data_IF_764511622062
#
_entry.id   IF_764511622062
#
_cell.length_a   1.000
_cell.length_b   1.000
_cell.length_c   1.000
_cell.angle_alpha   90.00
_cell.angle_beta   90.00
_cell.angle_gamma   90.00
#
_symmetry.space_group_name_H-M   'P 1'
#
loop_
_entity.id
_entity.type
_entity.pdbx_description
1 polymer ?
#
# COMPACT_ATOMS: atom_id res chain seq x y z
N UNK A 1 -22.99 16.27 -79.78
CA UNK A 1 -24.26 17.57 -80.37
C UNK A 1 -24.71 18.58 -78.63
N UNK A 2 -24.80 19.36 -79.08
CA UNK A 2 -25.07 20.16 -78.01
C UNK A 2 -26.92 20.57 -77.74
N UNK A 3 -26.87 20.89 -76.65
CA UNK A 3 -27.76 21.52 -76.52
C UNK A 3 -28.25 22.26 -74.49
N UNK A 4 -27.61 23.35 -74.26
CA UNK A 4 -28.49 24.89 -74.39
C UNK A 4 -28.91 24.81 -73.41
N UNK A 5 -28.21 26.13 -72.02
CA UNK A 5 -28.92 26.27 -71.09
C UNK A 5 -30.34 27.29 -71.29
N UNK A 6 -31.17 28.05 -70.82
CA UNK A 6 -30.45 29.32 -70.23
C UNK A 6 -31.18 30.20 -68.69
N UNK A 7 -30.61 31.03 -68.92
CA UNK A 7 -30.61 31.91 -67.29
C UNK A 7 -32.38 32.21 -67.40
N UNK A 8 -32.36 32.71 -65.99
CA UNK A 8 -33.31 33.97 -65.87
C UNK A 8 -32.97 34.76 -64.46
N UNK A 9 -32.31 36.13 -64.48
CA UNK A 9 -32.37 36.65 -63.41
C UNK A 9 -33.33 37.15 -62.88
N UNK A 10 -32.82 37.26 -60.92
CA UNK A 10 -33.69 38.33 -60.23
C UNK A 10 -32.94 38.21 -58.89
N UNK A 11 -32.15 39.78 -58.78
CA UNK A 11 -31.52 40.26 -57.63
C UNK A 11 -32.96 40.45 -56.65
N UNK A 12 -32.09 40.21 -54.90
CA UNK A 12 -33.40 41.19 -54.45
C UNK A 12 -31.68 41.41 -53.12
N UNK A 13 -31.29 42.88 -52.98
CA UNK A 13 -30.44 43.23 -51.71
C UNK A 13 -31.61 43.19 -50.42
N UNK A 14 -30.25 43.34 -49.82
CA UNK A 14 -30.07 43.87 -48.19
C UNK A 14 -30.54 42.93 -47.51
N UNK A 15 -29.87 42.81 -46.31
CA UNK A 15 -29.26 43.50 -45.22
C UNK A 15 -27.66 42.50 -44.39
N UNK A 16 -27.20 42.85 -44.45
CA UNK A 16 -25.83 42.71 -43.23
C UNK A 16 -26.38 43.35 -42.08
N UNK A 17 -26.18 42.27 -41.35
CA UNK A 17 -26.27 41.66 -39.62
C UNK A 17 -25.25 41.63 -39.18
N UNK A 18 -24.58 42.36 -38.42
CA UNK A 18 -22.97 41.77 -38.08
C UNK A 18 -23.68 41.44 -36.40
N UNK A 19 -23.78 39.86 -36.71
CA UNK A 19 -23.59 38.56 -35.63
C UNK A 19 -22.29 39.14 -35.09
N UNK A 20 -22.12 39.94 -33.42
CA UNK A 20 -20.53 40.15 -32.72
C UNK A 20 -20.62 38.36 -31.82
N UNK A 21 -20.20 37.68 -32.52
CA UNK A 21 -19.89 36.14 -32.37
C UNK A 21 -19.01 36.53 -31.16
N UNK A 22 -19.16 36.90 -29.62
CA UNK A 22 -18.38 36.92 -28.15
C UNK A 22 -17.96 35.59 -28.19
N UNK A 23 -16.17 35.43 -27.80
CA UNK A 23 -15.58 34.17 -27.51
C UNK A 23 -16.58 34.05 -25.85
N UNK A 24 -16.65 32.58 -26.46
CA UNK A 24 -17.27 31.64 -25.20
C UNK A 24 -16.14 31.42 -23.57
N UNK A 25 -15.86 32.27 -22.78
CA UNK A 25 -14.78 32.11 -21.95
C UNK A 25 -15.08 30.55 -21.38
N UNK A 26 -14.23 29.57 -21.72
CA UNK A 26 -13.96 28.27 -21.14
C UNK A 26 -13.64 28.64 -19.37
N UNK A 27 -14.49 28.48 -19.25
CA UNK A 27 -14.23 28.66 -17.19
C UNK A 27 -13.84 26.70 -17.39
N UNK A 28 -12.20 26.56 -17.25
CA UNK A 28 -11.88 25.57 -16.91
C UNK A 28 -11.81 25.95 -15.40
N UNK A 29 -12.78 25.38 -14.62
CA UNK A 29 -12.76 25.17 -13.17
C UNK A 29 -12.22 23.77 -13.35
N UNK A 30 -11.05 24.53 -12.39
CA UNK A 30 -9.55 23.44 -11.88
C UNK A 30 -10.73 22.60 -10.80
N UNK A 31 -10.84 21.88 -10.29
CA UNK A 31 -11.45 21.10 -9.80
C UNK A 31 -9.84 20.89 -8.76
N UNK A 32 -9.41 21.65 -7.95
CA UNK A 32 -8.44 21.76 -6.87
C UNK A 32 -8.64 20.47 -6.16
N UNK A 33 -8.58 18.99 -6.46
CA UNK A 33 -9.05 17.95 -5.43
C UNK A 33 -7.80 18.30 -4.49
N UNK A 34 -8.55 18.96 -3.38
CA UNK A 34 -7.41 19.22 -2.19
C UNK A 34 -7.25 17.73 -1.52
N UNK A 35 -6.37 17.02 -2.14
CA UNK A 35 -5.99 15.93 -0.97
C UNK A 35 -4.71 16.52 0.00
N UNK A 36 -5.68 15.82 1.41
CA UNK A 36 -5.25 15.85 2.46
C UNK A 36 -3.52 15.34 2.49
N UNK A 37 -3.02 16.30 3.29
CA UNK A 37 -1.55 15.88 3.83
C UNK A 37 -1.62 15.01 4.26
N UNK A 38 0.07 13.90 4.37
CA UNK A 38 -0.46 12.95 5.38
C UNK A 38 -0.18 13.21 6.79
N UNK A 39 0.09 14.64 7.33
CA UNK A 39 -0.36 14.90 8.41
C UNK A 39 -1.36 15.45 8.89
N UNK A 40 -2.03 15.94 8.00
CA UNK A 40 -3.28 15.88 8.51
C UNK A 40 -4.52 14.41 8.40
N UNK A 41 -4.23 13.59 7.25
CA UNK A 41 -5.24 12.08 7.84
C UNK A 41 -4.78 11.90 9.30
N UNK A 42 -3.16 11.65 9.42
CA UNK A 42 -2.55 10.88 10.37
C UNK A 42 -2.39 12.02 11.74
N UNK A 43 -3.52 12.94 11.83
CA UNK A 43 -3.57 13.98 12.82
C UNK A 43 -3.45 13.24 14.29
N UNK A 44 -4.52 12.60 14.11
CA UNK A 44 -5.02 11.73 15.72
C UNK A 44 -3.72 10.30 16.10
N UNK A 45 -2.70 10.42 15.17
CA UNK A 45 -2.04 8.87 15.20
C UNK A 45 -1.13 9.58 16.33
N UNK A 46 -0.28 8.54 16.93
CA UNK A 46 0.74 8.62 17.79
C UNK A 46 1.90 9.17 17.36
N UNK A 47 3.18 9.82 17.56
CA UNK A 47 4.63 10.16 17.29
C UNK A 47 5.40 9.73 18.00
N UNK A 48 6.44 9.61 17.69
CA UNK A 48 7.78 10.10 18.64
C UNK A 48 7.78 11.29 18.51
N UNK A 49 8.58 12.08 19.78
CA UNK A 49 8.81 13.20 19.79
C UNK A 49 10.03 14.16 19.00
N UNK A 50 11.05 12.79 18.42
CA UNK A 50 12.07 13.47 18.39
C UNK A 50 12.56 12.68 16.50
N UNK A 51 12.63 14.00 15.44
CA UNK A 51 12.94 13.31 14.56
C UNK A 51 14.80 12.82 14.82
N UNK A 52 14.84 11.70 13.61
CA UNK A 52 15.99 11.21 13.39
C UNK A 52 16.77 11.07 12.24
N UNK A 53 18.26 11.77 12.44
CA UNK A 53 18.51 11.55 11.14
C UNK A 53 19.01 10.15 10.34
N UNK A 54 18.88 9.84 9.21
CA UNK A 54 18.87 8.69 8.36
C UNK A 54 19.69 8.51 6.94
N UNK A 55 20.60 7.96 6.82
CA UNK A 55 21.17 7.86 5.51
C UNK A 55 20.13 6.63 4.60
N UNK A 56 19.88 7.24 3.55
CA UNK A 56 19.42 6.57 2.31
C UNK A 56 20.57 5.72 1.82
N UNK A 57 20.94 4.18 2.02
CA UNK A 57 21.97 3.56 1.29
C UNK A 57 21.75 2.40 0.45
N UNK A 58 20.62 1.94 0.37
CA UNK A 58 19.72 1.24 -0.84
C UNK A 58 18.87 1.85 -1.21
N UNK A 59 18.98 1.38 -2.74
CA UNK A 59 17.70 1.02 -3.68
C UNK A 59 17.92 0.60 -4.16
N UNK A 60 16.69 -0.32 -4.37
CA UNK A 60 16.09 -1.54 -5.01
C UNK A 60 14.73 -1.30 -5.83
N UNK A 61 15.06 -1.79 -7.36
CA UNK A 61 13.57 -1.79 -7.85
C UNK A 61 12.72 -2.95 -7.70
N UNK A 62 11.94 -3.30 -7.38
CA UNK A 62 11.62 -4.09 -6.63
C UNK A 62 10.68 -4.61 -8.22
N UNK A 63 9.94 -3.93 -8.93
CA UNK A 63 8.90 -4.02 -10.13
C UNK A 63 8.93 -2.58 -11.08
N UNK A 64 7.92 -2.59 -11.75
CA UNK A 64 7.95 -1.57 -12.56
C UNK A 64 7.24 -0.09 -11.80
N UNK A 65 6.73 -0.66 -11.13
CA UNK A 65 6.14 0.45 -10.01
C UNK A 65 6.56 0.78 -8.63
N UNK A 66 7.42 -0.36 -8.17
CA UNK A 66 7.67 -0.06 -6.71
C UNK A 66 9.28 -0.49 -6.10
N UNK A 67 9.56 0.73 -5.75
CA UNK A 67 11.35 0.83 -5.48
C UNK A 67 10.95 0.48 -3.65
N UNK A 68 12.49 -0.36 -3.22
CA UNK A 68 12.29 -0.42 -1.91
C UNK A 68 13.83 0.44 -1.37
N UNK A 69 14.01 1.06 -0.23
CA UNK A 69 14.68 1.81 0.24
C UNK A 69 15.27 1.02 1.21
N UNK A 70 16.38 1.58 1.62
CA UNK A 70 17.48 0.88 2.87
C UNK A 70 17.29 2.44 3.52
N UNK A 71 16.94 2.80 4.83
CA UNK A 71 17.80 3.85 6.01
C UNK A 71 18.49 3.15 6.51
N UNK A 72 19.81 3.79 6.76
CA UNK A 72 20.57 3.38 8.13
C UNK A 72 20.44 4.06 8.98
N UNK A 73 20.09 3.69 10.50
CA UNK A 73 20.10 4.61 11.29
C UNK A 73 21.05 4.88 11.91
N UNK A 74 21.41 6.13 12.66
CA UNK A 74 22.67 5.79 13.42
C UNK A 74 22.90 5.15 14.55
N UNK A 75 21.67 5.26 15.38
CA UNK A 75 21.27 3.86 16.60
C UNK A 75 20.63 2.94 16.77
N UNK A 76 20.83 2.08 17.41
CA UNK A 76 18.98 0.62 17.50
C UNK A 76 18.14 1.71 18.10
N UNK A 77 17.47 1.35 17.00
CA UNK A 77 15.56 2.15 17.48
C UNK A 77 14.27 0.72 17.82
N UNK A 78 13.99 1.13 19.12
CA UNK A 78 12.51 0.57 19.07
C UNK A 78 11.63 1.18 18.06
N UNK A 79 10.50 0.42 17.43
CA UNK A 79 9.04 0.71 17.28
C UNK A 79 8.33 -0.64 17.50
N UNK A 80 6.99 -0.89 16.83
CA UNK A 80 6.40 -1.77 16.47
C UNK A 80 5.87 -1.99 15.59
N UNK A 81 5.74 -3.64 14.71
CA UNK A 81 5.67 -3.90 13.50
C UNK A 81 4.37 -3.16 12.78
N UNK A 82 4.42 -2.93 11.78
CA UNK A 82 3.23 -2.20 11.20
C UNK A 82 3.56 -0.95 11.09
N UNK A 83 3.51 0.40 12.11
CA UNK A 83 4.21 1.58 11.95
C UNK A 83 4.93 2.03 10.64
N UNK A 84 4.74 3.32 10.62
CA UNK A 84 5.56 3.87 9.73
C UNK A 84 6.11 5.49 9.67
N UNK A 85 6.71 5.83 9.21
CA UNK A 85 7.77 7.35 9.28
C UNK A 85 7.10 7.96 8.85
N UNK A 86 6.90 9.44 9.14
CA UNK A 86 6.82 10.47 8.76
C UNK A 86 8.63 10.60 7.65
N UNK A 87 8.29 11.16 6.86
CA UNK A 87 9.52 10.87 6.16
C UNK A 87 9.89 12.47 5.57
N UNK A 88 10.62 13.13 5.89
CA UNK A 88 11.38 14.46 5.54
C UNK A 88 12.72 14.03 5.01
N UNK A 89 12.27 14.43 3.28
CA UNK A 89 13.01 14.54 2.11
C UNK A 89 13.80 16.17 2.12
N UNK A 90 15.03 15.64 1.41
CA UNK A 90 15.77 17.42 0.79
C UNK A 90 15.09 18.47 0.31
N UNK A 91 14.67 19.40 0.81
CA UNK A 91 13.79 20.57 -0.11
C UNK A 91 11.98 20.56 -0.05
N UNK A 92 11.90 19.79 1.07
CA UNK A 92 10.94 19.76 0.81
C UNK A 92 10.09 19.35 2.79
N UNK A 93 9.14 20.75 2.81
CA UNK A 93 8.93 20.88 4.11
C UNK A 93 7.77 19.78 4.63
N UNK A 94 6.61 19.00 3.85
CA UNK A 94 5.92 18.37 4.53
C UNK A 94 6.77 16.85 4.16
N UNK A 95 6.33 16.12 5.32
CA UNK A 95 6.60 14.80 5.15
C UNK A 95 6.01 13.64 4.16
N UNK A 96 6.16 12.95 4.14
CA UNK A 96 5.56 11.70 3.42
C UNK A 96 5.52 10.96 4.18
N UNK A 97 4.10 10.18 4.38
CA UNK A 97 3.73 8.72 5.31
C UNK A 97 4.62 7.86 4.51
N UNK A 98 5.18 6.73 5.08
CA UNK A 98 5.57 5.63 4.70
C UNK A 98 5.72 4.30 5.43
N UNK A 99 5.06 3.06 5.23
CA UNK A 99 5.44 2.10 5.91
C UNK A 99 6.30 1.40 6.23
N UNK A 100 6.60 1.22 7.74
CA UNK A 100 8.29 0.56 7.56
C UNK A 100 7.94 -0.99 7.49
N UNK A 101 8.69 -1.82 6.58
CA UNK A 101 8.45 -3.13 5.85
C UNK A 101 9.64 -3.93 6.51
N UNK A 102 10.88 -3.56 6.93
CA UNK A 102 11.22 -4.24 7.88
C UNK A 102 10.80 -4.83 9.78
N UNK A 103 12.05 -5.43 10.23
CA UNK A 103 11.30 -5.93 11.42
C UNK A 103 11.50 -5.23 12.55
N UNK A 104 11.05 -5.17 13.46
CA UNK A 104 11.40 -4.49 15.01
C UNK A 104 13.29 -4.72 15.08
N UNK A 105 13.27 -6.10 15.35
CA UNK A 105 14.78 -6.95 14.98
C UNK A 105 16.06 -5.86 14.09
N UNK A 106 15.48 -6.08 13.02
CA UNK A 106 16.26 -5.36 11.98
C UNK A 106 16.88 -3.66 12.49
N UNK A 107 15.41 -2.84 13.23
CA UNK A 107 16.29 -1.75 13.27
C UNK A 107 16.77 -1.78 15.03
N UNK A 108 16.79 -2.49 15.78
CA UNK A 108 17.09 -2.52 17.21
C UNK A 108 18.54 -3.19 17.08
N UNK A 109 18.99 -3.83 16.22
CA UNK A 109 20.30 -4.36 15.48
C UNK A 109 21.13 -3.42 16.10
N UNK A 110 22.71 -4.39 16.89
CA UNK A 110 23.69 -3.48 17.33
C UNK A 110 24.44 -2.93 15.88
N UNK A 111 24.44 -4.03 15.35
CA UNK A 111 25.23 -3.87 13.93
C UNK A 111 24.40 -3.54 12.90
N UNK A 112 24.50 -2.39 12.18
CA UNK A 112 23.65 -1.24 11.27
C UNK A 112 22.32 -1.28 11.15
N UNK A 113 21.52 -1.13 12.26
CA UNK A 113 20.46 -1.12 12.37
C UNK A 113 19.55 -0.13 11.15
N UNK A 114 18.52 -0.36 10.97
CA UNK A 114 17.94 0.04 9.39
C UNK A 114 16.74 0.05 9.40
N UNK A 115 16.10 0.97 9.04
CA UNK A 115 14.17 0.76 8.14
C UNK A 115 14.06 0.77 6.82
N UNK A 116 13.88 -0.30 6.51
CA UNK A 116 13.31 -0.17 4.76
C UNK A 116 11.49 0.11 4.50
N UNK A 117 11.83 0.59 3.45
CA UNK A 117 10.56 0.69 3.27
C UNK A 117 10.46 0.43 1.57
N UNK A 118 9.20 0.06 1.32
CA UNK A 118 8.58 -0.15 -0.10
C UNK A 118 7.56 0.79 -0.76
N UNK A 119 8.16 1.88 -1.71
CA UNK A 119 7.17 3.09 -2.30
C UNK A 119 7.03 3.23 -3.85
N UNK A 120 5.11 3.21 -3.73
CA UNK A 120 4.76 3.03 -5.04
C UNK A 120 5.23 4.04 -5.68
N UNK A 121 5.67 4.57 -6.81
CA UNK A 121 5.26 5.75 -7.97
C UNK A 121 3.91 6.56 -7.58
N UNK A 122 4.44 7.66 -7.37
CA UNK A 122 3.10 8.38 -6.82
C UNK A 122 3.69 10.12 -7.40
N UNK A 123 3.68 10.26 -8.75
CA UNK A 123 3.74 11.77 -9.16
C UNK A 123 3.37 13.02 -8.17
N UNK A 124 2.34 12.29 -7.67
CA UNK A 124 1.41 13.59 -7.48
C UNK A 124 1.97 13.64 -5.66
N UNK A 125 2.11 12.73 -4.83
CA UNK A 125 2.95 13.35 -3.81
C UNK A 125 4.33 13.16 -3.51
N UNK A 126 5.00 14.71 -3.46
CA UNK A 126 5.83 15.14 -3.63
C UNK A 126 7.26 14.37 -3.02
N UNK A 127 6.83 14.00 -1.63
CA UNK A 127 8.47 12.64 -0.81
C UNK A 127 8.32 11.96 -1.71
N UNK A 128 7.19 10.87 -2.07
CA UNK A 128 7.01 9.46 -2.89
C UNK A 128 7.95 10.31 -4.35
N UNK A 129 7.45 11.20 -5.15
CA UNK A 129 8.09 12.01 -6.49
C UNK A 129 9.92 12.13 -6.52
N UNK A 130 10.09 12.51 -5.07
CA UNK A 130 11.67 12.78 -4.22
C UNK A 130 12.24 11.15 -4.47
N UNK A 131 11.74 10.08 -3.83
CA UNK A 131 12.34 8.98 -3.16
C UNK A 131 12.49 8.24 -5.19
N UNK A 132 11.56 8.80 -5.70
CA UNK A 132 11.43 8.28 -7.86
C UNK A 132 12.54 9.21 -8.51
N UNK A 133 13.28 9.94 -7.95
CA UNK A 133 14.30 10.35 -9.08
C UNK A 133 15.44 9.18 -9.10
N UNK A 134 16.48 9.37 -10.00
CA UNK A 134 17.53 8.34 -10.52
C UNK A 134 18.34 8.68 -8.96
N UNK A 135 18.32 7.13 -8.82
CA UNK A 135 19.03 6.62 -7.44
C UNK A 135 20.24 7.23 -7.37
N UNK A 136 20.94 7.27 -8.59
CA UNK A 136 22.49 8.37 -8.77
C UNK A 136 22.26 9.80 -7.88
N UNK A 137 21.11 9.93 -7.90
CA UNK A 137 21.13 11.48 -7.28
C UNK A 137 20.90 11.22 -6.28
N UNK A 138 20.30 10.59 -5.26
CA UNK A 138 19.45 10.60 -3.89
C UNK A 138 19.98 9.81 -2.76
N UNK A 139 20.76 8.60 -3.74
CA UNK A 139 21.53 7.53 -2.80
C UNK A 139 22.78 8.25 -2.22
N UNK A 140 22.63 7.83 -0.64
CA UNK A 140 23.48 8.50 0.00
C UNK A 140 23.11 9.93 0.87
N UNK A 141 21.78 10.42 0.80
CA UNK A 141 21.40 11.26 1.31
C UNK A 141 21.33 11.10 2.23
N UNK A 142 20.61 12.59 3.28
CA UNK A 142 20.40 12.39 4.61
C UNK A 142 18.77 13.21 4.60
N UNK A 143 18.13 11.82 5.18
CA UNK A 143 16.83 12.24 5.23
C UNK A 143 16.36 11.63 7.00
N UNK A 144 15.32 13.40 7.41
CA UNK A 144 14.73 13.15 8.77
C UNK A 144 13.70 12.11 8.42
N UNK A 145 13.69 11.01 10.02
CA UNK A 145 12.37 10.12 10.03
C UNK A 145 11.82 10.33 11.20
N UNK A 146 10.75 10.28 11.81
CA UNK A 146 10.11 9.98 13.03
C UNK A 146 8.98 9.08 12.42
N UNK A 147 8.95 7.97 13.93
CA UNK A 147 7.92 6.50 13.93
C UNK A 147 6.84 7.37 14.51
N UNK A 148 5.41 6.70 13.95
CA UNK A 148 4.07 7.20 13.65
C UNK A 148 2.95 5.58 13.51
N UNK A 149 2.15 5.92 14.41
CA UNK A 149 0.97 4.86 14.11
C UNK A 149 0.29 3.76 15.29
N UNK A 150 -0.58 3.62 15.37
CA UNK A 150 -1.29 2.99 16.30
C UNK A 150 -1.48 1.22 15.36
N UNK A 151 -1.58 1.11 14.31
CA UNK A 151 -1.90 0.10 13.05
C UNK A 151 -0.35 -0.84 13.73
N UNK A 152 -0.48 -1.88 14.56
CA UNK A 152 0.42 -2.64 15.26
C UNK A 152 0.30 -3.92 15.51
N UNK A 153 0.98 -4.64 15.31
CA UNK A 153 1.39 -6.19 16.34
C UNK A 153 2.25 -6.46 17.01
N UNK A 154 2.18 -7.04 18.24
CA UNK A 154 0.47 -6.98 19.13
C UNK A 154 -0.42 -5.92 18.64
N UNK A 155 -1.41 -6.41 18.87
CA UNK A 155 -2.45 -5.17 18.86
C UNK A 155 -2.80 -4.58 20.36
N UNK A 156 -2.93 -3.01 20.49
CA UNK A 156 -3.11 -2.58 21.70
C UNK A 156 -3.83 -3.23 23.06
N UNK A 157 -5.26 -2.98 22.16
CA UNK A 157 -6.70 -3.52 22.61
C UNK A 157 -7.13 -4.73 23.12
N UNK A 158 -6.34 -5.93 22.49
CA UNK A 158 -6.61 -7.37 22.08
C UNK A 158 -5.54 -8.21 22.70
N UNK A 159 -5.75 -8.58 23.70
CA UNK A 159 -5.34 -9.86 24.62
C UNK A 159 -4.32 -11.01 23.88
N UNK A 160 -3.23 -11.23 23.71
CA UNK A 160 -3.20 -12.12 22.69
C UNK A 160 -2.66 -13.53 23.27
N UNK A 161 -2.98 -13.60 24.75
CA UNK A 161 -3.29 -15.12 25.37
C UNK A 161 -4.64 -15.44 25.08
N UNK A 162 -5.66 -15.16 24.36
CA UNK A 162 -6.84 -15.83 23.50
C UNK A 162 -6.43 -16.10 22.11
N UNK A 163 -5.25 -15.58 21.58
CA UNK A 163 -5.45 -15.13 20.15
C UNK A 163 -4.41 -17.08 19.69
N UNK A 164 -4.96 -17.48 19.06
CA UNK A 164 -4.68 -18.57 18.15
C UNK A 164 -4.45 -18.82 16.69
N UNK A 165 -4.70 -17.70 16.12
CA UNK A 165 -5.20 -17.47 14.79
C UNK A 165 -5.04 -16.08 14.46
N UNK A 166 -3.71 -15.58 13.27
CA UNK A 166 -3.64 -14.26 12.93
C UNK A 166 -3.82 -14.29 11.65
N UNK A 167 -5.09 -13.65 11.00
CA UNK A 167 -4.99 -13.40 9.27
C UNK A 167 -4.98 -12.37 8.90
N UNK A 168 -4.08 -11.99 7.73
CA UNK A 168 -3.49 -10.95 7.40
C UNK A 168 -4.05 -10.58 5.66
N UNK A 169 -4.72 -9.56 5.59
CA UNK A 169 -5.64 -9.96 4.47
C UNK A 169 -5.05 -8.47 3.76
N UNK A 170 -4.31 -8.54 2.83
CA UNK A 170 -3.30 -7.84 1.99
C UNK A 170 -3.72 -7.41 0.36
N UNK A 171 -4.20 -5.99 0.27
CA UNK A 171 -4.50 -5.50 -1.33
C UNK A 171 -2.88 -5.05 -1.85
N UNK A 172 -2.30 -5.03 -2.80
CA UNK A 172 -1.22 -4.32 -3.66
C UNK A 172 -0.61 -4.06 -2.22
N UNK A 173 0.13 -3.00 -2.32
CA UNK A 173 1.07 -1.98 -1.30
C UNK A 173 0.39 -2.68 0.13
N UNK A 174 -0.59 -2.67 0.12
CA UNK A 174 -1.28 -2.71 1.85
C UNK A 174 -0.57 -3.71 2.54
N UNK A 175 0.50 -4.64 1.60
CA UNK A 175 1.44 -5.91 2.42
C UNK A 175 2.46 -4.94 3.03
N UNK A 176 2.52 -3.71 3.02
CA UNK A 176 4.00 -2.89 3.61
C UNK A 176 3.82 -3.26 5.23
N UNK A 177 2.64 -2.73 5.84
CA UNK A 177 2.44 -3.25 7.55
C UNK A 177 2.49 -4.55 8.07
N UNK A 178 1.52 -5.08 7.09
CA UNK A 178 1.72 -6.66 7.58
C UNK A 178 2.84 -7.70 6.96
N UNK A 179 3.86 -6.95 6.31
CA UNK A 179 5.10 -8.02 6.24
C UNK A 179 6.01 -7.68 7.28
N UNK A 180 5.92 -6.69 7.94
CA UNK A 180 6.36 -5.92 9.71
C UNK A 180 6.21 -6.79 10.24
N UNK A 181 4.73 -6.98 10.68
CA UNK A 181 4.28 -7.94 11.50
C UNK A 181 4.60 -9.19 11.15
N UNK A 182 4.34 -9.90 10.10
CA UNK A 182 4.49 -11.08 9.50
C UNK A 182 6.16 -11.35 10.18
N UNK A 183 6.89 -10.77 9.95
CA UNK A 183 8.27 -10.73 9.67
C UNK A 183 8.25 -10.83 11.44
N UNK A 184 7.67 -9.88 11.89
CA UNK A 184 8.15 -10.31 14.07
C UNK A 184 7.55 -11.47 14.27
N UNK A 185 6.50 -11.85 13.51
CA UNK A 185 5.60 -12.67 14.41
C UNK A 185 6.80 -14.15 13.98
N UNK A 186 7.37 -13.98 12.87
CA UNK A 186 8.44 -15.69 12.28
C UNK A 186 10.04 -14.19 13.11
N UNK A 187 10.14 -14.26 13.54
CA UNK A 187 11.01 -13.54 14.43
C UNK A 187 11.02 -15.00 15.93
N UNK A 188 9.66 -14.83 16.85
CA UNK A 188 9.16 -16.05 17.14
C UNK A 188 8.84 -15.12 18.27
N UNK A 189 8.33 -15.91 19.59
CA UNK A 189 7.71 -15.45 20.69
C UNK A 189 6.01 -15.68 20.66
N UNK A 190 5.53 -15.87 19.58
CA UNK A 190 4.09 -16.37 19.30
C UNK A 190 3.92 -17.29 18.92
N UNK A 191 3.03 -18.01 19.86
CA UNK A 191 1.94 -19.56 19.60
C UNK A 191 0.89 -19.45 18.73
N UNK A 192 0.84 -18.99 17.49
CA UNK A 192 -0.10 -18.58 16.34
C UNK A 192 -0.05 -19.14 15.59
N UNK A 193 -1.37 -19.60 15.05
CA UNK A 193 -1.77 -19.70 13.35
C UNK A 193 -1.43 -18.56 12.24
N UNK A 194 -0.57 -18.65 11.66
CA UNK A 194 -0.59 -17.13 10.24
C UNK A 194 -1.07 -17.10 9.12
N UNK A 195 -2.04 -16.96 8.92
CA UNK A 195 -2.78 -17.13 7.77
C UNK A 195 -2.55 -15.62 6.53
N UNK A 196 -2.12 -15.76 5.89
CA UNK A 196 -2.02 -14.48 4.66
C UNK A 196 -2.68 -14.55 3.62
N UNK A 197 -3.69 -13.62 3.36
CA UNK A 197 -4.30 -13.82 1.93
C UNK A 197 -3.50 -12.53 1.16
N UNK A 198 -2.99 -12.65 0.25
CA UNK A 198 -2.47 -11.47 -0.72
C UNK A 198 -3.24 -11.22 -2.07
N UNK A 199 -3.65 -10.38 -2.13
CA UNK A 199 -4.20 -9.97 -3.58
C UNK A 199 -3.04 -8.95 -4.20
N UNK A 200 -2.75 -9.17 -5.21
CA UNK A 200 -1.74 -8.68 -6.19
C UNK A 200 -2.04 -8.22 -7.57
N UNK A 201 -1.82 -7.25 -8.19
CA UNK A 201 -2.11 -7.68 -10.10
C UNK A 201 -0.31 -7.83 -10.11
N UNK A 202 -0.04 -9.44 -10.96
CA UNK A 202 0.75 -9.35 -10.88
C UNK A 202 2.08 -8.96 -12.03
N UNK A 203 3.37 -8.45 -11.36
CA UNK A 203 4.02 -7.16 -12.46
C UNK A 203 4.35 -7.84 -13.73
N UNK A 204 5.54 -7.46 -14.98
CA UNK A 204 5.40 -8.39 -16.16
C UNK A 204 6.49 -9.27 -15.87
N UNK A 205 7.24 -9.20 -14.92
CA UNK A 205 8.27 -10.41 -14.75
C UNK A 205 8.11 -11.65 -13.74
N UNK A 206 6.10 -11.71 -14.07
CA UNK A 206 5.43 -12.98 -13.13
C UNK A 206 5.90 -12.23 -11.66
N UNK A 207 5.34 -13.19 -10.79
CA UNK A 207 4.81 -13.55 -9.45
C UNK A 207 6.42 -13.57 -8.33
N UNK A 208 7.50 -13.55 -8.92
CA UNK A 208 8.74 -13.13 -8.26
C UNK A 208 8.79 -11.82 -8.40
N UNK A 209 8.44 -11.10 -8.85
CA UNK A 209 8.22 -9.61 -8.27
C UNK A 209 7.07 -8.83 -7.87
N UNK A 210 6.11 -9.87 -7.58
CA UNK A 210 5.09 -9.28 -6.43
C UNK A 210 6.16 -8.96 -5.02
N UNK A 211 5.61 -8.09 -4.37
CA UNK A 211 6.35 -7.39 -3.65
C UNK A 211 6.79 -8.17 -2.39
N UNK A 212 7.74 -8.70 -1.45
CA UNK A 212 7.76 -9.47 -0.58
C UNK A 212 6.98 -10.98 -0.59
N UNK A 213 6.83 -11.40 -1.59
CA UNK A 213 6.11 -12.73 -1.53
C UNK A 213 7.21 -13.68 -1.28
N UNK A 214 7.88 -13.88 -1.84
CA UNK A 214 9.47 -15.10 -2.00
C UNK A 214 9.74 -14.83 -0.35
N UNK A 215 9.81 -13.55 0.57
CA UNK A 215 9.99 -13.55 1.69
C UNK A 215 9.77 -13.71 2.99
N UNK A 216 7.75 -13.95 2.64
CA UNK A 216 6.96 -14.51 3.51
C UNK A 216 6.91 -15.93 3.04
N UNK A 217 6.92 -16.35 1.79
CA UNK A 217 6.88 -18.02 1.65
C UNK A 217 7.93 -18.46 1.71
N UNK A 218 9.16 -17.88 2.16
CA UNK A 218 10.57 -18.54 2.75
C UNK A 218 10.06 -18.49 4.20
N UNK A 219 9.59 -17.80 5.15
CA UNK A 219 9.26 -17.55 6.68
C UNK A 219 8.62 -19.26 6.76
N UNK A 220 7.61 -19.78 5.66
CA UNK A 220 6.92 -20.87 6.12
C UNK A 220 7.74 -22.08 5.74
N UNK A 221 8.55 -21.87 4.51
CA UNK A 221 9.32 -23.21 4.30
C UNK A 221 10.29 -23.28 5.59
N UNK A 222 11.01 -22.49 5.66
CA UNK A 222 11.93 -22.57 7.04
C UNK A 222 11.22 -22.82 8.46
N UNK A 223 10.38 -23.15 8.08
CA UNK A 223 9.24 -23.42 9.30
C UNK A 223 9.38 -22.47 10.79
N UNK A 224 9.16 -20.83 10.13
CA UNK A 224 9.21 -19.65 11.14
C UNK A 224 7.51 -19.47 11.29
N UNK A 225 7.17 -19.59 10.44
CA UNK A 225 5.52 -19.58 10.38
C UNK A 225 5.10 -21.06 10.31
N UNK A 226 3.91 -21.18 10.92
CA UNK A 226 2.81 -21.49 11.04
C UNK A 226 1.61 -21.30 10.36
N UNK A 227 0.63 -22.02 9.34
CA UNK A 227 -0.20 -22.08 8.94
C UNK A 227 0.22 -21.90 7.36
N UNK A 228 -0.84 -20.80 6.39
CA UNK A 228 -0.79 -20.59 5.23
C UNK A 228 -0.73 -19.68 4.71
N UNK A 229 -0.21 -19.53 3.22
CA UNK A 229 0.17 -18.33 2.15
C UNK A 229 -0.67 -18.44 0.77
N UNK A 230 -1.83 -18.02 0.41
CA UNK A 230 -2.54 -17.94 -0.44
C UNK A 230 -2.24 -16.69 -1.53
N UNK A 231 -1.68 -16.57 -2.31
CA UNK A 231 -1.87 -15.24 -3.57
C UNK A 231 -3.31 -15.26 -4.64
N UNK A 232 -3.71 -13.96 -4.45
CA UNK A 232 -4.70 -14.09 -5.51
C UNK A 232 -4.16 -12.78 -6.22
N UNK A 233 -4.13 -13.94 -7.42
CA UNK A 233 -3.24 -13.06 -8.87
C UNK A 233 -4.32 -12.08 -9.53
N UNK A 234 -4.13 -10.63 -9.78
CA UNK A 234 -5.29 -10.27 -10.74
C UNK A 234 -4.08 -9.91 -12.23
N UNK A 235 -4.68 -9.88 -13.18
CA UNK A 235 -4.04 -9.05 -14.35
C UNK A 235 -3.35 -10.05 -14.99
N UNK A 236 -3.06 -11.18 -15.32
CA UNK A 236 -2.66 -12.46 -16.66
C UNK A 236 -1.76 -12.94 -16.17
N UNK A 237 -2.16 -14.50 -15.03
CA UNK A 237 -1.17 -15.25 -14.28
C UNK A 237 -1.92 -16.51 -15.71
N UNK A 238 -0.76 -16.89 -16.38
CA UNK A 238 -1.30 -18.31 -16.90
C UNK A 238 -1.47 -18.93 -15.64
N UNK A 239 -3.00 -20.03 -15.39
CA UNK A 239 -3.05 -20.92 -14.61
C UNK A 239 -2.15 -21.84 -15.15
N UNK A 240 -1.76 -22.42 -13.11
CA UNK A 240 -0.44 -23.81 -13.34
C UNK A 240 0.66 -23.12 -13.16
N UNK A 241 0.96 -22.12 -12.39
CA UNK A 241 1.45 -21.52 -11.23
C UNK A 241 2.16 -21.95 -10.24
N UNK A 242 1.90 -23.34 -9.82
CA UNK A 242 2.47 -24.03 -9.12
C UNK A 242 3.69 -23.99 -8.54
N UNK A 243 3.95 -22.84 -7.18
CA UNK A 243 4.71 -22.82 -6.75
C UNK A 243 5.07 -23.54 -5.50
N UNK A 244 5.80 -24.09 -4.78
CA UNK A 244 6.01 -24.58 -3.60
C UNK A 244 6.09 -23.61 -3.08
N UNK A 245 5.33 -24.10 -1.65
CA UNK A 245 4.83 -23.11 -0.57
C UNK A 245 3.77 -22.44 -0.47
N UNK A 246 2.91 -22.27 -1.52
CA UNK A 246 1.85 -21.05 -1.37
C UNK A 246 1.05 -21.34 -2.48
N UNK A 247 -0.52 -21.27 -2.12
CA UNK A 247 -1.71 -21.19 -3.73
C UNK A 247 -1.47 -19.99 -4.45
N UNK A 248 -1.66 -20.44 -5.28
CA UNK A 248 -2.12 -19.19 -6.42
C UNK A 248 -3.59 -19.58 -6.78
N UNK A 249 -4.30 -18.08 -6.52
CA UNK A 249 -6.10 -18.15 -7.22
C UNK A 249 -6.02 -16.96 -8.03
N UNK A 250 -6.56 -16.96 -8.79
CA UNK A 250 -6.66 -16.19 -10.01
C UNK A 250 -8.12 -15.48 -10.17
N UNK A 251 -8.25 -14.99 -8.96
CA UNK A 251 -9.64 -14.28 -8.48
C UNK A 251 -9.52 -13.07 -7.53
N UNK A 252 -10.08 -12.34 -7.20
CA UNK A 252 -9.81 -11.66 -6.14
C UNK A 252 -10.79 -12.36 -4.83
N UNK A 253 -10.03 -12.29 -3.60
CA UNK A 253 -10.62 -12.76 -2.52
C UNK A 253 -11.82 -11.84 -2.18
N UNK A 254 -12.53 -12.17 -1.22
CA UNK A 254 -13.61 -11.55 -0.24
C UNK A 254 -13.81 -11.56 0.99
N UNK A 255 -15.28 -11.73 1.74
CA UNK A 255 -15.30 -11.78 2.96
C UNK A 255 -15.32 -13.25 2.94
N UNK A 256 -15.81 -14.24 2.55
CA UNK A 256 -15.77 -15.21 2.77
C UNK A 256 -14.35 -16.10 2.41
N UNK A 257 -13.69 -15.50 2.20
CA UNK A 257 -12.08 -16.52 2.15
C UNK A 257 -11.66 -16.11 3.50
N UNK A 258 -11.80 -14.72 4.17
CA UNK A 258 -11.46 -14.49 4.94
C UNK A 258 -11.94 -15.42 6.63
N UNK A 259 -13.29 -15.55 6.07
CA UNK A 259 -13.80 -16.47 7.17
C UNK A 259 -13.35 -17.76 6.81
N UNK A 260 -13.05 -18.07 6.00
CA UNK A 260 -12.52 -19.77 6.20
C UNK A 260 -11.17 -19.87 6.67
N UNK A 261 -10.30 -18.64 6.26
CA UNK A 261 -8.81 -18.11 7.04
C UNK A 261 -8.96 -18.14 8.94
N UNK A 262 -10.09 -17.30 9.11
CA UNK A 262 -10.31 -17.85 10.33
C UNK A 262 -10.88 -18.49 11.09
N UNK A 263 -11.78 -19.48 10.06
CA UNK A 263 -12.34 -20.60 11.09
C UNK A 263 -13.52 -20.51 11.86
N UNK A 264 -13.91 -21.77 12.87
CA UNK A 264 -14.81 -21.51 13.55
C UNK A 264 -15.20 -20.91 15.07
N UNK A 265 -13.63 -21.09 15.28
CA UNK A 265 -13.46 -20.34 16.56
C UNK A 265 -12.93 -19.00 16.39
N UNK A 266 -14.19 -17.96 16.14
CA UNK A 266 -13.58 -16.53 15.63
C UNK A 266 -13.39 -15.68 16.74
N UNK A 267 -13.83 -16.39 18.16
CA UNK A 267 -13.24 -15.58 19.30
C UNK A 267 -11.79 -15.91 19.63
N UNK A 268 -10.80 -17.11 18.79
CA UNK A 268 -9.79 -17.47 18.97
C UNK A 268 -8.62 -16.14 17.95
N UNK A 269 -9.52 -15.67 16.71
CA UNK A 269 -8.89 -15.23 15.42
C UNK A 269 -8.62 -13.69 16.07
N UNK A 270 -7.66 -13.49 15.12
CA UNK A 270 -7.13 -11.73 14.72
C UNK A 270 -6.73 -11.38 13.56
N UNK A 271 -7.83 -10.50 12.97
CA UNK A 271 -7.42 -9.71 11.73
C UNK A 271 -6.89 -8.93 10.79
N UNK A 272 -5.76 -7.93 10.46
CA UNK A 272 -5.56 -7.67 9.78
C UNK A 272 -5.99 -7.15 8.20
N UNK A 273 -6.46 -5.69 8.11
CA UNK A 273 -6.23 -5.53 6.77
C UNK A 273 -6.17 -4.46 6.60
N UNK A 274 -5.24 -4.27 4.91
CA UNK A 274 -4.88 -3.58 4.47
C UNK A 274 -4.70 -3.28 2.46
N UNK A 275 -5.06 -2.46 2.20
CA UNK A 275 -5.28 -2.21 1.09
C UNK A 275 -6.08 -1.47 0.28
N UNK A 276 -6.64 -1.09 -1.09
CA UNK A 276 -7.46 -0.16 -1.52
C UNK A 276 -8.69 0.11 -1.15
N UNK A 277 -9.00 1.12 -0.96
CA UNK A 277 -10.22 1.91 -0.03
C UNK A 277 -11.79 0.85 0.03
N UNK A 278 -11.78 0.43 -1.42
CA UNK A 278 -13.08 -0.64 -1.99
C UNK A 278 -12.91 -1.76 -0.97
N UNK A 279 -11.77 -2.11 -1.17
CA UNK A 279 -11.21 -3.48 -0.57
C UNK A 279 -11.70 -3.70 1.19
N UNK A 280 -11.09 -2.85 1.28
CA UNK A 280 -11.28 -2.96 2.92
C UNK A 280 -12.25 -2.18 3.89
N UNK A 281 -13.07 -1.48 3.07
CA UNK A 281 -14.18 -0.98 3.34
C UNK A 281 -15.18 -2.62 3.23
N UNK A 282 -15.62 -3.20 2.14
CA UNK A 282 -16.05 -3.99 1.75
C UNK A 282 -15.71 -5.53 3.08
N UNK A 283 -14.48 -5.64 3.40
CA UNK A 283 -14.25 -6.73 4.13
C UNK A 283 -14.25 -6.23 5.46
N UNK A 284 -13.99 -5.02 6.28
CA UNK A 284 -14.69 -4.43 6.98
C UNK A 284 -15.94 -4.53 7.67
N UNK A 285 -16.99 -4.25 6.77
CA UNK A 285 -18.44 -4.27 6.69
C UNK A 285 -19.09 -5.77 6.78
N UNK A 286 -18.37 -6.66 6.08
CA UNK A 286 -18.86 -8.02 5.88
C UNK A 286 -18.10 -8.91 6.86
N UNK A 287 -16.99 -8.32 7.66
CA UNK A 287 -16.64 -9.29 8.71
C UNK A 287 -16.82 -8.68 10.20
N UNK A 288 -17.77 -7.64 10.35
CA UNK A 288 -18.09 -7.08 11.68
C UNK A 288 -19.20 -7.08 11.55
N UNK A 289 -20.31 -7.55 10.30
CA UNK A 289 -21.88 -7.51 10.45
C UNK A 289 -22.31 -8.29 11.67
N UNK A 290 -23.65 -8.13 11.10
CA UNK A 290 -24.50 -9.65 11.94
C UNK A 290 -23.86 -10.74 12.14
N UNK A 291 -23.10 -11.85 13.32
CA UNK A 291 -22.96 -13.05 13.34
C UNK A 291 -21.22 -13.16 12.34
N UNK A 292 -20.64 -12.17 12.53
CA UNK A 292 -19.07 -11.47 12.31
C UNK A 292 -18.49 -11.60 13.83
N UNK A 293 -17.00 -11.53 12.91
CA UNK A 293 -15.94 -11.06 14.01
C UNK A 293 -16.21 -9.80 14.81
N UNK A 294 -16.00 -9.58 16.38
CA UNK A 294 -16.23 -8.64 16.81
C UNK A 294 -15.27 -7.74 16.55
N UNK A 295 -15.77 -6.12 16.60
CA UNK A 295 -14.98 -4.95 15.56
C UNK A 295 -13.78 -5.16 15.92
N UNK A 296 -13.27 -5.02 17.44
CA UNK A 296 -11.64 -5.04 17.97
C UNK A 296 -10.80 -6.02 17.43
N UNK A 297 -11.62 -7.09 17.21
CA UNK A 297 -10.35 -8.29 16.41
C UNK A 297 -9.97 -7.58 14.75
N UNK A 298 -10.70 -6.83 14.49
CA UNK A 298 -10.98 -6.58 12.76
C UNK A 298 -10.50 -5.39 12.76
N UNK A 299 -8.72 -5.32 12.41
CA UNK A 299 -7.73 -4.13 12.42
C UNK A 299 -7.77 -3.55 10.84
N UNK A 300 -7.65 -2.44 10.82
CA UNK A 300 -7.96 -1.50 9.51
C UNK A 300 -6.58 -0.55 9.48
N UNK A 301 -6.15 -0.64 8.49
CA UNK A 301 -5.31 0.76 8.47
C UNK A 301 -5.53 1.39 6.96
N UNK A 302 -5.77 2.41 6.81
CA UNK A 302 -6.85 3.37 5.68
C UNK A 302 -5.43 4.66 5.17
N UNK A 303 -5.33 4.83 4.42
CA UNK A 303 -3.98 5.79 3.69
C UNK A 303 -4.55 6.77 2.74
N UNK A 304 -5.98 6.75 2.62
CA UNK A 304 -7.04 7.64 2.25
C UNK A 304 -7.43 8.60 2.45
#
# INVERSE_FOLDING_TARGET
>A
MPFKIPLSYRRVLSLYQSSTICPAKSFVVAMSTNRTTHLERTAQEPRDESLLRVKLSKIEQANERIRSFRLLLPRPVKFSAGQWLDTYVPGLDKPGGFTITSRPSDASSADEPYFDLAVQASPENPPAAWLWQPPSEILGSTLRVRVGGSFVFPPQDVPMGGIRRVVFAAGGVGINPLVSMIGHIADGGYDVDVRVLYASKVPKGGLKEVIFLERIAGWYAQGKLRGELKVFATGGVTEGASSTGFEVLTRRFGVEDIRQAVGDRTDEGLVYVCGPQGMTDELVEGLTGEGGLEKRRVLVEKWW
#
